data_IF_084046394029
#
_entry.id   IF_084046394029
#
_cell.length_a   1.000
_cell.length_b   1.000
_cell.length_c   1.000
_cell.angle_alpha   90.00
_cell.angle_beta   90.00
_cell.angle_gamma   90.00
#
_symmetry.space_group_name_H-M   'P 1'
#
loop_
_entity.id
_entity.type
_entity.pdbx_description
1 polymer ?
#
# COMPACT_ATOMS: atom_id res chain seq x y z
N UNK A 1 2.00 21.73 -1.50
CA UNK A 1 2.50 20.45 -2.29
C UNK A 1 3.88 19.94 -2.05
N UNK A 2 4.78 20.53 -1.22
CA UNK A 2 5.97 20.08 -1.04
C UNK A 2 5.73 18.67 -0.20
N UNK A 3 4.75 18.40 1.09
CA UNK A 3 4.60 17.48 1.58
C UNK A 3 3.79 16.22 0.74
N UNK A 4 3.19 16.37 -0.83
CA UNK A 4 2.40 15.85 -1.53
C UNK A 4 3.51 15.11 -2.16
N UNK A 5 4.66 15.83 -2.55
CA UNK A 5 5.87 15.44 -3.48
C UNK A 5 6.75 14.31 -2.74
N UNK A 6 6.68 14.72 -1.26
CA UNK A 6 6.92 13.70 -0.18
C UNK A 6 6.77 12.31 -0.06
N UNK A 7 4.99 12.81 0.45
CA UNK A 7 4.50 11.80 -0.06
C UNK A 7 4.70 10.19 -0.92
N UNK A 8 4.90 11.43 -2.41
CA UNK A 8 4.65 10.31 -3.67
C UNK A 8 6.31 10.13 -4.15
N UNK A 9 7.32 10.24 -3.06
CA UNK A 9 8.96 9.80 -3.40
C UNK A 9 8.71 8.89 -2.54
N UNK A 10 8.14 8.70 -1.55
CA UNK A 10 8.23 7.39 -0.25
C UNK A 10 7.42 6.20 -0.84
N UNK A 11 6.15 6.74 -1.30
CA UNK A 11 5.49 6.05 -2.41
C UNK A 11 6.44 5.15 -3.27
N UNK A 12 7.30 5.68 -4.12
CA UNK A 12 8.56 5.38 -5.13
C UNK A 12 9.53 5.20 -4.34
N UNK A 13 10.13 5.34 -3.08
CA UNK A 13 10.61 4.38 -1.98
C UNK A 13 10.20 2.95 -2.12
N UNK A 14 9.39 2.67 -1.28
CA UNK A 14 8.12 1.53 -1.39
C UNK A 14 8.62 0.49 -2.16
N UNK A 15 8.27 0.86 -3.65
CA UNK A 15 8.43 0.11 -4.77
C UNK A 15 10.33 -0.25 -5.13
N UNK A 16 10.82 0.28 -4.24
CA UNK A 16 12.26 0.24 -5.07
C UNK A 16 12.83 -0.50 -3.55
N UNK A 17 12.52 -0.07 -2.46
CA UNK A 17 13.20 -1.08 -1.02
C UNK A 17 13.04 -1.92 -0.58
N UNK A 18 11.52 -2.14 -0.84
CA UNK A 18 10.95 -3.43 -0.25
C UNK A 18 11.12 -4.39 -0.95
N UNK A 19 11.85 -5.32 -0.27
CA UNK A 19 12.03 -6.58 -1.11
C UNK A 19 11.16 -7.38 -1.67
N UNK A 20 10.23 -7.45 -1.25
CA UNK A 20 8.87 -8.36 -1.35
C UNK A 20 8.01 -7.76 -2.96
N UNK A 21 8.71 -6.49 -3.38
CA UNK A 21 7.88 -6.05 -4.18
C UNK A 21 8.36 -6.07 -5.60
N UNK A 22 7.98 -6.58 -6.23
CA UNK A 22 8.60 -7.34 -7.83
C UNK A 22 8.57 -6.10 -8.86
N UNK A 23 7.31 -5.18 -8.97
CA UNK A 23 6.90 -4.03 -9.57
C UNK A 23 6.84 -3.11 -9.16
N UNK A 24 6.87 -1.44 -8.99
CA UNK A 24 6.20 -0.29 -8.75
C UNK A 24 6.17 0.57 -9.45
N UNK A 25 4.85 1.06 -9.72
CA UNK A 25 4.09 2.47 -10.33
C UNK A 25 3.92 3.76 -9.46
N UNK A 26 4.47 4.80 -9.38
CA UNK A 26 3.84 5.72 -9.01
C UNK A 26 3.69 7.44 -10.05
N UNK A 27 2.68 7.95 -9.79
CA UNK A 27 2.34 8.91 -10.77
C UNK A 27 0.77 9.43 -10.78
N UNK A 28 1.27 10.45 -12.01
CA UNK A 28 -0.81 11.44 -12.23
C UNK A 28 -2.05 10.37 -12.35
N UNK A 29 -2.63 9.96 -12.01
CA UNK A 29 -4.13 8.93 -12.43
C UNK A 29 -4.36 9.92 -13.61
N UNK A 30 -4.39 9.82 -14.88
CA UNK A 30 -4.65 10.67 -16.44
C UNK A 30 -6.37 9.49 -16.58
N UNK A 31 -7.10 10.68 -17.09
CA UNK A 31 -8.40 9.92 -17.06
C UNK A 31 -9.01 9.16 -16.14
N UNK A 32 -8.60 8.91 -15.13
CA UNK A 32 -9.62 9.04 -13.52
C UNK A 32 -10.18 9.29 -13.22
N UNK A 33 -10.58 9.33 -11.92
CA UNK A 33 -11.30 9.88 -11.06
C UNK A 33 -10.53 10.61 -9.60
N UNK A 34 -9.03 10.12 -9.74
CA UNK A 34 -7.79 10.55 -8.09
C UNK A 34 -7.19 11.54 -9.02
N UNK A 35 -6.18 12.37 -8.34
CA UNK A 35 -4.87 13.09 -8.55
C UNK A 35 -3.82 12.03 -8.99
N UNK A 36 -3.67 11.09 -8.04
CA UNK A 36 -2.63 10.05 -7.97
C UNK A 36 -2.74 8.70 -8.19
N UNK A 37 -2.16 7.88 -8.76
CA UNK A 37 -2.28 6.69 -8.30
C UNK A 37 -0.61 5.78 -8.01
N UNK A 38 -0.56 4.71 -7.85
CA UNK A 38 0.14 3.63 -7.33
C UNK A 38 -0.30 2.35 -7.20
N UNK A 39 0.65 1.05 -7.88
CA UNK A 39 0.53 -0.19 -7.70
C UNK A 39 1.99 -0.58 -7.70
N UNK A 40 1.61 -1.63 -6.65
CA UNK A 40 2.82 -2.63 -6.72
C UNK A 40 2.56 -4.32 -6.97
N UNK A 41 3.48 -4.44 -7.75
CA UNK A 41 3.09 -6.41 -7.71
C UNK A 41 4.06 -6.97 -6.58
N UNK A 42 3.41 -7.80 -6.25
CA UNK A 42 3.61 -9.21 -5.25
C UNK A 42 3.83 -10.29 -5.87
N UNK A 43 4.56 -11.14 -5.25
CA UNK A 43 4.82 -12.53 -5.93
C UNK A 43 3.24 -13.36 -5.49
N UNK A 44 3.50 -13.46 -4.50
CA UNK A 44 2.67 -14.38 -3.61
C UNK A 44 2.07 -13.87 -2.45
N UNK A 45 0.91 -14.81 -1.66
CA UNK A 45 0.85 -13.94 -0.02
C UNK A 45 1.70 -14.07 1.03
N UNK A 46 2.87 -14.76 0.37
CA UNK A 46 4.08 -14.54 1.66
C UNK A 46 4.80 -12.99 1.60
N UNK A 47 4.98 -12.91 -0.13
CA UNK A 47 5.00 -11.42 -0.44
C UNK A 47 4.56 -10.56 -0.07
N UNK A 48 3.09 -10.75 -0.16
CA UNK A 48 2.18 -9.26 0.07
C UNK A 48 2.01 -9.97 1.69
N UNK A 49 2.24 -10.36 2.48
CA UNK A 49 2.29 -10.51 4.10
C UNK A 49 3.79 -9.42 4.18
N UNK A 50 4.93 -9.41 3.79
CA UNK A 50 6.00 -9.07 3.83
C UNK A 50 5.78 -7.25 3.37
N UNK A 51 5.35 -7.12 2.53
CA UNK A 51 4.72 -5.99 2.21
C UNK A 51 4.74 -5.15 2.97
N UNK A 52 3.25 -5.97 3.56
CA UNK A 52 2.17 -5.23 4.51
C UNK A 52 2.64 -4.93 5.87
N UNK A 53 3.84 -5.64 6.33
CA UNK A 53 4.43 -5.36 7.69
C UNK A 53 5.55 -4.27 7.41
N UNK A 54 6.33 -4.16 5.99
CA UNK A 54 7.40 -3.76 5.83
C UNK A 54 7.52 -2.17 6.14
N UNK A 55 8.50 -1.81 7.42
CA UNK A 55 8.99 -0.81 8.37
C UNK A 55 8.35 0.69 6.96
N UNK A 56 8.82 0.52 5.76
CA UNK A 56 8.74 1.11 5.52
C UNK A 56 7.21 1.70 4.21
N UNK A 57 6.40 0.99 4.42
CA UNK A 57 5.23 0.34 4.33
C UNK A 57 4.37 1.42 5.51
N UNK A 58 4.88 1.31 6.49
CA UNK A 58 3.97 2.06 7.37
C UNK A 58 4.70 3.21 7.95
N UNK A 59 5.63 3.94 7.31
CA UNK A 59 5.62 5.28 7.19
C UNK A 59 5.19 6.22 6.23
N UNK A 60 5.00 5.32 5.02
CA UNK A 60 4.29 5.93 4.25
C UNK A 60 2.72 5.65 4.38
N UNK A 61 2.31 5.43 5.37
CA UNK A 61 0.53 5.04 6.12
C UNK A 61 0.98 7.13 6.64
N UNK A 62 1.71 7.08 7.68
CA UNK A 62 2.31 8.12 8.20
C UNK A 62 2.34 9.39 7.67
N UNK A 63 2.61 9.59 6.33
CA UNK A 63 3.08 10.57 5.99
C UNK A 63 1.81 10.63 4.88
N UNK A 64 1.51 9.67 4.48
CA UNK A 64 0.32 10.07 2.94
C UNK A 64 -1.28 9.58 3.87
N UNK A 65 -1.26 8.74 4.86
CA UNK A 65 -2.80 8.88 4.95
C UNK A 65 -3.75 10.24 5.58
N UNK A 66 -3.26 11.19 6.08
CA UNK A 66 -3.38 12.95 7.03
C UNK A 66 -3.58 14.00 5.27
N UNK A 67 -3.11 13.30 4.18
CA UNK A 67 -3.20 14.07 2.81
C UNK A 67 -3.97 13.72 2.05
N UNK A 68 -4.79 12.24 2.18
CA UNK A 68 -5.72 12.45 1.58
C UNK A 68 -7.06 12.37 1.70
N UNK A 69 -8.10 13.26 0.60
CA UNK A 69 -9.21 13.41 1.13
C UNK A 69 -10.42 12.28 0.35
N UNK A 70 -9.75 11.01 -0.12
CA UNK A 70 -10.18 10.14 -0.72
C UNK A 70 -9.62 9.35 -1.32
N UNK A 71 -9.61 8.29 -1.24
CA UNK A 71 -8.59 7.08 -1.18
C UNK A 71 -9.26 5.78 -1.33
N UNK A 72 -9.10 5.04 -3.13
CA UNK A 72 -9.62 3.65 -2.93
C UNK A 72 -8.07 2.61 -3.07
N UNK A 73 -8.41 1.40 -2.18
CA UNK A 73 -7.18 0.44 -2.44
C UNK A 73 -7.75 -0.74 -2.97
N UNK A 74 -7.39 -1.73 -3.32
CA UNK A 74 -7.95 -2.80 -3.76
C UNK A 74 -6.53 -3.35 -4.25
N UNK A 75 -6.91 -4.99 -3.96
CA UNK A 75 -5.97 -6.33 -4.45
C UNK A 75 -6.50 -6.40 -5.90
N UNK A 76 -5.92 -6.76 -7.36
CA UNK A 76 -6.30 -7.81 -7.80
C UNK A 76 -5.24 -8.68 -8.07
N UNK A 77 -5.84 -10.01 -8.40
CA UNK A 77 -5.54 -11.11 -7.95
C UNK A 77 -5.33 -11.82 -9.65
N UNK A 78 -4.52 -12.67 -9.56
CA UNK A 78 -4.88 -13.53 -11.41
C UNK A 78 -4.52 -15.20 -10.38
N UNK A 79 -4.62 -15.22 -9.51
CA UNK A 79 -4.50 -16.85 -8.33
C UNK A 79 -6.12 -16.94 -8.71
N UNK A 80 -6.32 -18.74 -8.65
CA UNK A 80 -7.17 -18.81 -8.44
C UNK A 80 -7.69 -19.58 -7.31
N UNK A 81 -7.02 -19.38 -6.34
CA UNK A 81 -6.92 -19.71 -5.05
C UNK A 81 -8.94 -19.03 -4.45
N UNK A 82 -9.67 -19.71 -4.34
CA UNK A 82 -10.83 -19.36 -3.56
C UNK A 82 -10.16 -18.11 -2.26
N UNK A 83 -9.22 -18.83 -1.26
CA UNK A 83 -8.97 -18.42 -0.25
C UNK A 83 -8.21 -17.33 -0.05
N UNK A 84 -7.66 -16.37 -0.78
CA UNK A 84 -6.84 -15.51 -1.19
C UNK A 84 -7.21 -14.52 -0.77
N UNK A 85 -8.52 -14.36 -0.95
CA UNK A 85 -8.95 -12.98 -0.50
C UNK A 85 -9.26 -13.26 1.21
N UNK A 86 -9.64 -14.40 1.77
CA UNK A 86 -9.20 -14.16 2.85
C UNK A 86 -8.15 -14.51 3.82
N UNK A 87 -7.04 -14.56 3.33
CA UNK A 87 -5.78 -14.34 3.57
C UNK A 87 -5.35 -13.23 3.44
N UNK A 88 -5.81 -11.98 2.54
CA UNK A 88 -5.45 -10.87 2.63
C UNK A 88 -5.68 -9.92 3.96
N UNK A 89 -7.31 -9.83 3.96
CA UNK A 89 -8.43 -9.77 5.60
C UNK A 89 -7.53 -9.85 6.08
N UNK A 90 -6.96 -11.07 6.55
CA UNK A 90 -6.35 -11.35 7.87
C UNK A 90 -5.12 -10.81 7.94
N UNK A 91 -4.55 -10.87 6.91
CA UNK A 91 -2.77 -9.79 7.07
C UNK A 91 -3.43 -7.96 7.25
N UNK A 92 -4.30 -7.66 6.93
CA UNK A 92 -4.84 -6.37 7.00
C UNK A 92 -5.26 -6.38 8.88
N UNK A 93 -5.97 -7.36 9.04
CA UNK A 93 -6.63 -7.44 10.38
C UNK A 93 -5.43 -7.42 11.67
N UNK A 94 -4.50 -8.27 11.23
CA UNK A 94 -3.19 -8.70 12.09
C UNK A 94 -2.33 -7.07 12.06
N UNK A 95 -2.04 -6.75 10.84
CA UNK A 95 -1.56 -5.12 10.74
C UNK A 95 -2.36 -3.57 11.69
N UNK A 96 -3.07 -3.79 11.76
CA UNK A 96 -4.49 -3.05 12.54
C UNK A 96 -4.42 -3.49 14.08
N UNK A 97 -4.81 -4.56 14.14
CA UNK A 97 -4.35 -4.90 15.82
C UNK A 97 -3.29 -4.63 16.57
N UNK A 98 -2.08 -4.51 15.43
CA UNK A 98 -0.78 -4.59 16.41
C UNK A 98 -0.05 -2.95 15.99
N UNK A 99 -1.21 -2.22 15.48
CA UNK A 99 -0.96 -0.80 15.78
C UNK A 99 -1.83 0.43 16.16
N UNK A 100 -1.93 0.62 17.10
CA UNK A 100 -3.29 1.74 17.29
C UNK A 100 -3.06 2.84 16.51
N UNK A 101 -1.52 3.46 16.24
CA UNK A 101 -1.28 4.75 15.79
C UNK A 101 -1.80 4.89 14.41
N UNK A 102 -1.42 3.27 13.60
CA UNK A 102 -2.15 3.00 12.22
C UNK A 102 -3.89 3.48 12.22
N UNK A 103 -4.09 2.84 13.42
CA UNK A 103 -5.80 3.42 13.20
C UNK A 103 -6.00 4.46 13.85
N UNK A 104 -5.71 5.46 14.16
CA UNK A 104 -5.66 6.58 14.84
C UNK A 104 -5.59 7.70 13.21
N UNK A 105 -4.96 7.13 12.00
CA UNK A 105 -5.16 7.53 10.86
C UNK A 105 -5.80 7.35 9.51
N UNK A 106 -6.89 6.43 9.94
CA UNK A 106 -8.37 5.87 9.03
C UNK A 106 -9.32 6.62 9.68
#
# INVERSE_FOLDING_TARGET
>A
RDKVDEALEMLRRMGREIDAVAYGAVGRDVGGDFDYGAVFAVEDIEAYRAYMHAPLHRQVDEIGLPLVRNMVSYDLIDDGDPCTGELIRQIHSERFAGDPALVALI
#
